data_IF_909421207051
#
_entry.id   IF_909421207051
#
_cell.length_a   1.000
_cell.length_b   1.000
_cell.length_c   1.000
_cell.angle_alpha   90.00
_cell.angle_beta   90.00
_cell.angle_gamma   90.00
#
_symmetry.space_group_name_H-M   'P 1'
#
loop_
_entity.id
_entity.type
_entity.pdbx_description
1 polymer ?
#
# COMPACT_ATOMS: atom_id res chain seq x y z
N UNK A 1 38.88 44.33 48.32
CA UNK A 1 39.50 43.91 47.25
C UNK A 1 38.70 41.90 46.86
N UNK A 2 37.81 42.48 45.72
CA UNK A 2 37.27 41.48 45.19
C UNK A 2 37.55 41.10 43.68
N UNK A 3 37.72 39.69 43.40
CA UNK A 3 37.96 39.33 42.24
C UNK A 3 36.91 39.19 41.29
N UNK A 4 36.80 39.83 40.15
CA UNK A 4 35.48 39.42 39.58
C UNK A 4 35.91 38.61 38.70
N UNK A 5 35.52 36.73 39.22
CA UNK A 5 35.47 35.87 38.06
C UNK A 5 34.79 36.23 36.87
N UNK A 6 34.91 36.35 35.75
CA UNK A 6 34.20 36.03 34.14
C UNK A 6 33.99 35.30 33.49
N UNK A 7 32.71 34.41 33.65
CA UNK A 7 32.23 33.05 33.60
C UNK A 7 31.82 33.27 31.88
N UNK A 8 33.07 32.53 30.87
CA UNK A 8 32.69 32.89 29.83
C UNK A 8 31.61 31.44 29.46
N UNK A 9 30.79 31.94 28.91
CA UNK A 9 29.46 30.75 28.60
C UNK A 9 29.81 30.19 27.17
N UNK A 10 30.23 29.06 27.21
CA UNK A 10 30.49 28.56 26.15
C UNK A 10 29.17 28.24 25.53
N UNK A 11 28.81 28.76 23.98
CA UNK A 11 27.19 28.30 23.61
C UNK A 11 27.84 26.83 22.84
N UNK A 12 27.42 26.16 23.12
CA UNK A 12 27.59 24.44 22.08
C UNK A 12 26.20 25.20 21.46
N UNK A 13 26.53 25.24 19.92
CA UNK A 13 25.29 25.15 18.94
C UNK A 13 25.29 23.24 19.03
N UNK A 14 24.13 23.08 19.37
CA UNK A 14 23.68 21.63 18.73
C UNK A 14 23.47 21.88 17.42
N UNK A 15 23.73 21.57 16.51
CA UNK A 15 23.83 21.20 15.16
C UNK A 15 22.69 20.07 15.15
N UNK A 16 21.74 20.11 15.51
CA UNK A 16 20.61 18.72 15.15
C UNK A 16 20.74 18.27 13.43
N UNK A 17 21.39 17.30 13.71
CA UNK A 17 21.57 16.76 12.63
C UNK A 17 20.14 15.65 12.75
N UNK A 18 19.14 16.38 11.51
CA UNK A 18 17.44 15.72 11.99
C UNK A 18 17.90 14.23 11.14
N UNK A 19 18.03 12.96 12.09
CA UNK A 19 18.06 11.80 11.45
C UNK A 19 16.51 11.52 10.41
N UNK A 20 16.81 11.71 9.24
CA UNK A 20 15.82 11.23 8.47
C UNK A 20 14.94 9.50 9.05
N UNK A 21 14.41 9.62 10.16
CA UNK A 21 13.72 8.38 10.60
C UNK A 21 13.20 7.64 9.40
N UNK A 22 14.10 6.12 8.96
CA UNK A 22 13.56 5.19 7.88
C UNK A 22 11.63 5.00 8.83
N UNK A 23 10.62 4.90 7.73
CA UNK A 23 9.33 4.63 7.86
C UNK A 23 9.80 3.38 8.67
N UNK A 24 8.38 3.41 9.81
CA UNK A 24 8.70 1.81 10.79
C UNK A 24 7.62 1.20 10.03
N UNK A 25 7.91 -0.12 10.27
CA UNK A 25 7.27 -1.11 9.66
C UNK A 25 5.92 -1.06 10.55
N UNK A 26 4.29 -1.10 9.74
CA UNK A 26 3.11 -0.48 10.20
C UNK A 26 2.59 -1.52 10.38
N UNK A 27 2.00 -2.32 11.54
CA UNK A 27 1.29 -3.07 12.17
C UNK A 27 -0.57 -2.83 12.02
N UNK A 28 -0.86 -3.69 10.67
CA UNK A 28 -2.42 -3.84 10.44
C UNK A 28 -3.24 -4.38 11.36
N UNK A 29 -4.06 -3.95 11.31
CA UNK A 29 -5.59 -4.59 12.30
C UNK A 29 -6.25 -5.61 11.99
N UNK A 30 -6.47 -6.70 12.89
CA UNK A 30 -7.25 -7.99 12.42
C UNK A 30 -8.23 -7.45 11.29
N UNK A 31 -8.32 -8.21 10.63
CA UNK A 31 -9.79 -8.20 9.17
C UNK A 31 -10.99 -8.07 10.10
N UNK A 32 -11.84 -7.13 9.79
CA UNK A 32 -13.25 -7.18 10.47
C UNK A 32 -14.17 -8.01 8.83
N UNK A 33 -14.19 -9.38 9.17
CA UNK A 33 -14.80 -10.53 8.40
C UNK A 33 -16.64 -10.14 8.24
N UNK A 34 -17.37 -9.26 9.19
CA UNK A 34 -18.95 -8.47 9.07
C UNK A 34 -18.90 -7.32 8.03
N UNK A 35 -17.60 -6.79 7.51
CA UNK A 35 -18.28 -5.46 7.09
C UNK A 35 -18.45 -5.46 5.78
N UNK A 36 -18.88 -4.08 5.04
CA UNK A 36 -19.12 -4.39 4.16
C UNK A 36 -20.71 -4.07 3.27
N UNK A 37 -21.09 -4.41 2.45
CA UNK A 37 -22.12 -4.71 1.61
C UNK A 37 -21.95 -6.36 1.26
N UNK A 38 -23.46 -6.89 1.07
CA UNK A 38 -23.36 -8.46 0.52
C UNK A 38 -22.72 -8.27 -0.88
N UNK A 39 -22.55 -8.87 -1.38
CA UNK A 39 -21.27 -9.31 -2.70
C UNK A 39 -22.40 -9.03 -4.15
N UNK A 40 -23.14 -9.12 -3.99
CA UNK A 40 -24.21 -8.88 -5.09
C UNK A 40 -24.26 -7.26 -5.14
N UNK A 41 -24.56 -6.47 -3.69
CA UNK A 41 -24.96 -5.28 -3.98
C UNK A 41 -23.39 -4.66 -4.71
N UNK A 42 -22.15 -5.21 -3.92
CA UNK A 42 -20.92 -4.77 -4.10
C UNK A 42 -20.53 -4.64 -5.86
N UNK A 43 -21.34 -6.06 -6.32
CA UNK A 43 -21.05 -5.60 -7.53
C UNK A 43 -22.10 -5.08 -9.00
N UNK A 44 -23.32 -5.21 -8.20
CA UNK A 44 -24.23 -3.76 -8.75
C UNK A 44 -23.85 -2.86 -8.60
N UNK A 45 -22.83 -2.31 -7.30
CA UNK A 45 -22.54 -0.53 -7.63
C UNK A 45 -20.93 0.03 -7.90
N UNK A 46 -20.40 -1.28 -8.21
CA UNK A 46 -18.90 -1.18 -8.68
C UNK A 46 -19.07 -0.64 -9.68
N UNK A 47 -17.75 0.51 -10.05
CA UNK A 47 -18.06 1.60 -11.27
C UNK A 47 -16.54 2.05 -10.87
N UNK A 48 -15.61 2.77 -11.54
CA UNK A 48 -14.53 3.37 -11.54
C UNK A 48 -15.13 4.72 -11.29
N UNK A 49 -14.23 4.69 -9.96
CA UNK A 49 -14.39 6.35 -9.13
C UNK A 49 -12.83 6.96 -9.34
N UNK A 50 -12.68 8.29 -10.36
CA UNK A 50 -11.88 8.92 -10.01
C UNK A 50 -11.26 9.84 -9.85
N UNK A 51 -12.24 10.14 -8.75
CA UNK A 51 -12.23 11.33 -7.91
C UNK A 51 -12.45 11.32 -6.93
N UNK A 52 -10.89 11.78 -6.04
CA UNK A 52 -10.61 11.37 -4.67
C UNK A 52 -10.83 12.66 -3.09
N UNK A 53 -11.24 12.49 -2.06
CA UNK A 53 -11.25 12.73 -0.70
C UNK A 53 -9.96 13.23 -0.33
N UNK A 54 -9.54 14.44 0.01
CA UNK A 54 -7.89 14.24 0.52
C UNK A 54 -7.50 14.30 1.87
N UNK A 55 -9.09 13.35 2.26
CA UNK A 55 -8.56 12.26 3.54
C UNK A 55 -8.11 11.08 3.41
N UNK A 56 -6.93 11.17 4.47
CA UNK A 56 -5.97 9.87 4.30
C UNK A 56 -7.41 8.60 4.90
N UNK A 57 -7.38 7.66 4.14
CA UNK A 57 -7.67 6.29 4.56
C UNK A 57 -7.42 6.07 6.27
N UNK A 58 -8.46 5.43 7.04
CA UNK A 58 -8.05 5.13 8.24
C UNK A 58 -7.38 4.25 8.02
N UNK A 59 -6.61 3.24 9.38
CA UNK A 59 -5.29 2.47 9.63
C UNK A 59 -6.51 1.27 9.38
N UNK A 60 -8.11 1.28 9.75
CA UNK A 60 -8.84 0.01 9.85
C UNK A 60 -9.16 0.04 8.24
N UNK A 61 -9.50 0.75 7.37
CA UNK A 61 -10.15 0.78 6.31
C UNK A 61 -8.50 0.52 5.42
N UNK A 62 -7.60 0.55 5.36
CA UNK A 62 -6.30 0.12 4.54
C UNK A 62 -6.30 -1.14 4.99
N UNK A 63 -6.03 -1.65 6.67
CA UNK A 63 -6.02 -3.16 6.80
C UNK A 63 -7.32 -4.06 6.36
N UNK A 64 -7.86 -4.13 6.37
CA UNK A 64 -9.09 -4.38 5.80
C UNK A 64 -9.48 -4.38 4.15
N UNK A 65 -8.73 -3.37 3.13
CA UNK A 65 -8.54 -3.47 2.07
C UNK A 65 -7.64 -4.22 1.88
N UNK A 66 -5.81 -4.41 2.06
CA UNK A 66 -4.81 -4.61 1.96
C UNK A 66 -5.52 -6.74 2.05
N UNK A 67 -5.98 -6.81 3.51
CA UNK A 67 -6.53 -8.18 3.84
C UNK A 67 -7.53 -8.45 2.70
N UNK A 68 -8.13 -8.06 2.24
CA UNK A 68 -9.42 -8.27 1.12
C UNK A 68 -8.87 -8.06 -0.43
N UNK A 69 -7.83 -7.34 -0.70
CA UNK A 69 -6.99 -7.22 -1.51
C UNK A 69 -6.04 -8.92 -1.89
N UNK A 70 -5.27 -9.43 -0.97
CA UNK A 70 -4.43 -10.92 -0.56
C UNK A 70 -3.78 -10.98 0.22
N UNK A 71 -4.86 -10.87 1.59
CA UNK A 71 -4.64 -11.56 2.57
C UNK A 71 -4.73 -12.95 2.71
N UNK A 72 -4.17 -13.41 4.19
CA UNK A 72 -4.04 -15.08 3.98
C UNK A 72 -5.41 -15.34 4.78
N UNK A 73 -6.21 -15.82 4.62
CA UNK A 73 -7.54 -16.24 5.04
C UNK A 73 -7.53 -17.71 5.43
N UNK A 74 -6.43 -18.66 4.87
CA UNK A 74 -6.87 -20.09 5.79
C UNK A 74 -5.07 -20.24 6.13
N UNK A 75 -5.30 -20.08 7.31
CA UNK A 75 -4.04 -19.48 8.28
C UNK A 75 -3.21 -21.20 8.28
N UNK A 76 -3.73 -22.14 8.25
CA UNK A 76 -2.93 -23.62 8.30
C UNK A 76 -2.44 -23.77 6.88
N UNK A 77 -3.03 -23.65 5.74
CA UNK A 77 -1.98 -23.66 4.38
C UNK A 77 -1.48 -22.19 3.77
N UNK A 78 -1.60 -21.33 4.29
CA UNK A 78 -1.20 -20.11 4.01
C UNK A 78 -1.94 -19.70 2.54
N UNK A 79 -3.05 -20.05 1.81
CA UNK A 79 -3.49 -19.51 1.23
C UNK A 79 -4.24 -18.05 1.22
N UNK A 80 -4.49 -17.41 0.27
CA UNK A 80 -5.12 -16.28 -0.21
C UNK A 80 -6.41 -16.24 -0.58
N UNK A 81 -7.23 -14.92 0.22
CA UNK A 81 -8.30 -14.50 -0.45
C UNK A 81 -8.30 -14.16 -1.99
N UNK A 82 -7.26 -14.08 -3.03
CA UNK A 82 -7.03 -13.96 -3.95
C UNK A 82 -6.35 -15.32 -4.96
N UNK A 83 -6.94 -16.55 -5.57
CA UNK A 83 -6.38 -17.20 -6.30
C UNK A 83 -5.27 -17.18 -6.52
N UNK A 84 -4.31 -18.35 -6.82
CA UNK A 84 -3.28 -17.92 -8.06
C UNK A 84 -2.72 -18.97 -8.57
N UNK A 85 -2.57 -18.76 -10.22
CA UNK A 85 -2.16 -19.91 -10.92
C UNK A 85 -0.98 -20.87 -10.41
N UNK A 86 -1.46 -22.19 -10.12
CA UNK A 86 -0.65 -23.28 -9.61
C UNK A 86 -0.53 -22.89 -7.96
N UNK A 87 -0.71 -22.12 -7.51
CA UNK A 87 -0.84 -21.21 -5.89
C UNK A 87 0.41 -20.99 -5.49
N UNK A 88 0.77 -20.40 -7.29
CA UNK A 88 2.17 -18.95 -7.21
C UNK A 88 2.66 -18.32 -5.80
N UNK A 89 1.20 -17.36 -5.97
CA UNK A 89 0.89 -16.30 -4.87
C UNK A 89 1.92 -15.10 -5.48
N UNK A 90 2.21 -14.83 -6.81
CA UNK A 90 3.14 -14.18 -7.41
C UNK A 90 2.73 -12.78 -7.55
N UNK A 91 1.75 -12.61 -6.86
CA UNK A 91 1.48 -11.08 -6.93
C UNK A 91 1.71 -10.11 -5.44
N UNK A 92 2.44 -9.14 -5.34
CA UNK A 92 3.12 -8.10 -4.38
C UNK A 92 2.28 -7.52 -4.87
N UNK A 93 1.76 -6.82 -3.41
CA UNK A 93 0.92 -5.82 -3.52
C UNK A 93 1.87 -4.15 -2.37
N UNK A 94 2.27 -3.51 -3.29
CA UNK A 94 3.21 -2.27 -2.91
C UNK A 94 2.05 -1.12 -2.34
N UNK A 95 2.24 -0.24 -1.45
CA UNK A 95 1.47 0.58 -1.13
C UNK A 95 2.32 2.07 -0.64
N UNK A 96 1.84 2.86 -2.02
CA UNK A 96 2.30 4.39 -2.35
C UNK A 96 1.87 5.19 -1.69
N UNK A 97 2.07 5.80 -0.92
CA UNK A 97 1.28 6.96 0.00
C UNK A 97 1.99 8.41 -0.20
N UNK A 98 1.23 9.71 -0.13
CA UNK A 98 2.62 11.14 -0.04
C UNK A 98 3.89 10.64 0.38
N UNK A 99 4.08 10.27 1.28
CA UNK A 99 5.43 10.60 2.23
C UNK A 99 6.09 8.79 2.42
N UNK A 100 6.28 8.18 1.92
CA UNK A 100 6.65 6.40 2.00
C UNK A 100 5.91 5.50 1.12
N UNK A 101 6.38 4.75 0.30
CA UNK A 101 6.18 3.51 -0.07
C UNK A 101 6.72 2.28 1.12
N UNK A 102 5.46 1.09 0.72
CA UNK A 102 5.67 -0.15 1.64
C UNK A 102 5.10 -1.47 0.54
N UNK A 103 5.85 -1.96 1.21
CA UNK A 103 5.93 -3.80 0.72
C UNK A 103 4.54 -4.43 2.15
N UNK A 104 3.23 -4.47 1.27
CA UNK A 104 2.21 -5.62 2.38
C UNK A 104 2.67 -6.71 2.65
N UNK A 105 3.32 -7.44 3.82
CA UNK A 105 3.60 -8.80 4.32
C UNK A 105 2.35 -9.32 4.95
N UNK A 106 1.86 -10.09 4.13
CA UNK A 106 0.87 -11.20 3.96
C UNK A 106 0.63 -11.69 5.36
N UNK A 107 1.85 -12.06 5.72
CA UNK A 107 2.04 -13.30 6.90
C UNK A 107 2.13 -12.53 8.74
N UNK A 108 3.03 -11.26 8.35
CA UNK A 108 2.89 -10.48 9.77
C UNK A 108 1.42 -9.70 9.45
N UNK A 109 0.17 -9.73 8.14
CA UNK A 109 -0.17 -8.43 8.15
C UNK A 109 0.04 -7.46 8.67
N UNK A 110 1.25 -6.76 7.89
CA UNK A 110 1.77 -5.33 8.30
C UNK A 110 2.45 -4.94 6.79
N UNK A 111 2.68 -3.55 6.89
CA UNK A 111 3.54 -2.83 5.77
C UNK A 111 4.52 -2.30 6.40
N UNK A 112 5.99 -3.17 5.42
CA UNK A 112 7.17 -2.98 5.58
C UNK A 112 7.44 -2.05 4.78
N UNK A 113 8.31 -0.96 5.15
CA UNK A 113 8.74 0.20 4.13
C UNK A 113 9.95 -0.09 3.37
N UNK A 114 9.85 1.02 2.48
CA UNK A 114 10.51 0.49 0.96
C UNK A 114 10.99 2.08 0.65
N UNK A 115 10.47 2.17 0.13
CA UNK A 115 11.26 4.06 0.00
C UNK A 115 10.62 5.06 0.68
N UNK A 116 10.93 6.09 0.74
CA UNK A 116 11.05 7.56 1.11
C UNK A 116 10.10 8.45 0.03
N UNK A 117 9.38 9.30 0.72
CA UNK A 117 9.16 10.12 -0.83
C UNK A 117 7.69 9.68 -1.38
N UNK A 118 7.14 10.83 -2.46
CA UNK A 118 5.81 10.51 -3.15
C UNK A 118 6.34 9.70 -4.56
N UNK A 119 5.90 8.27 -4.89
CA UNK A 119 6.36 8.18 -6.11
C UNK A 119 4.61 7.32 -6.31
N UNK A 120 3.54 8.06 -5.86
CA UNK A 120 2.42 7.63 -6.73
C UNK A 120 2.26 7.81 -8.04
N UNK A 121 1.39 7.41 -8.85
CA UNK A 121 1.35 7.09 -10.44
C UNK A 121 0.02 8.17 -10.59
N UNK A 122 -0.62 8.37 -9.66
CA UNK A 122 -1.96 9.19 -9.58
C UNK A 122 -1.81 9.68 -8.15
N UNK A 123 -3.01 11.01 -8.49
CA UNK A 123 -3.55 11.74 -7.24
C UNK A 123 -4.30 11.26 -6.14
N UNK A 124 -3.95 10.40 -5.60
CA UNK A 124 -5.02 10.11 -4.88
C UNK A 124 -4.50 9.98 -3.15
N UNK A 125 -4.98 9.58 -1.93
CA UNK A 125 -4.54 9.51 -0.61
C UNK A 125 -3.29 8.20 -1.06
N UNK A 126 -3.79 6.93 -1.48
CA UNK A 126 -2.73 5.64 -1.65
C UNK A 126 -2.87 5.46 -3.15
N UNK A 127 -1.75 4.94 -3.41
CA UNK A 127 -1.85 3.79 -4.60
C UNK A 127 -1.33 2.74 -4.81
N UNK A 128 -1.95 1.64 -4.84
CA UNK A 128 -1.87 0.48 -4.62
C UNK A 128 -1.13 -0.20 -5.75
N UNK A 129 0.03 -0.65 -5.85
CA UNK A 129 0.68 -1.39 -6.96
C UNK A 129 0.68 -2.58 -6.90
N UNK A 130 0.32 -3.33 -8.16
CA UNK A 130 0.17 -4.81 -7.79
C UNK A 130 1.19 -5.20 -9.38
N UNK A 131 2.44 -6.03 -8.21
CA UNK A 131 3.58 -5.96 -8.49
C UNK A 131 3.42 -8.04 -9.06
N UNK A 132 4.00 -8.69 -10.06
CA UNK A 132 4.41 -10.35 -10.04
C UNK A 132 6.05 -10.12 -9.78
N UNK A 133 5.81 -11.17 -9.48
CA UNK A 133 7.14 -11.99 -9.60
C UNK A 133 7.82 -12.31 -10.28
N UNK A 134 6.93 -12.90 -11.83
CA UNK A 134 7.17 -13.86 -12.88
C UNK A 134 6.96 -13.05 -13.91
N UNK A 135 7.54 -12.88 -15.20
CA UNK A 135 6.99 -12.62 -16.31
C UNK A 135 6.39 -13.88 -17.06
N UNK A 136 5.56 -15.12 -16.55
CA UNK A 136 5.06 -16.15 -17.13
C UNK A 136 3.51 -15.15 -17.04
N UNK A 137 2.74 -15.88 -18.22
CA UNK A 137 1.52 -15.41 -19.10
C UNK A 137 0.17 -15.24 -18.55
N UNK A 138 0.19 -15.86 -16.88
CA UNK A 138 -0.84 -16.31 -16.15
C UNK A 138 -0.49 -15.27 -14.68
N UNK A 139 0.65 -14.54 -14.49
CA UNK A 139 1.18 -13.55 -13.76
C UNK A 139 -0.38 -11.95 -14.33
N UNK A 140 -0.22 -12.14 -15.26
CA UNK A 140 -1.51 -10.73 -15.65
C UNK A 140 -2.84 -11.13 -15.15
N UNK A 141 -3.03 -12.23 -15.13
CA UNK A 141 -4.96 -12.87 -14.75
C UNK A 141 -4.41 -13.18 -13.49
N UNK A 142 -3.16 -13.31 -12.82
CA UNK A 142 -3.35 -13.41 -11.07
C UNK A 142 -3.32 -11.70 -10.49
N UNK A 143 -2.79 -10.86 -11.48
CA UNK A 143 -3.01 -9.49 -11.08
C UNK A 143 -4.28 -9.04 -11.13
N UNK A 144 -5.18 -9.76 -11.73
CA UNK A 144 -6.61 -9.04 -12.64
C UNK A 144 -7.46 -9.38 -11.55
N UNK A 145 -7.03 -10.95 -10.79
CA UNK A 145 -7.95 -11.50 -9.47
C UNK A 145 -8.00 -10.34 -8.49
N UNK A 146 -6.62 -10.25 -8.05
CA UNK A 146 -6.32 -9.57 -6.83
C UNK A 146 -6.84 -8.08 -7.00
N UNK A 147 -6.61 -7.12 -8.57
CA UNK A 147 -7.19 -6.10 -8.96
C UNK A 147 -8.87 -6.01 -8.59
N UNK A 148 -9.47 -7.34 -9.25
CA UNK A 148 -10.98 -7.13 -8.99
C UNK A 148 -11.30 -7.23 -7.42
N UNK A 149 -10.72 -8.31 -6.05
CA UNK A 149 -10.32 -7.59 -4.97
C UNK A 149 -10.79 -6.40 -4.66
N UNK A 150 -9.64 -5.65 -4.78
CA UNK A 150 -9.60 -4.27 -4.30
C UNK A 150 -11.04 -4.00 -5.07
N UNK A 151 -11.18 -3.98 -6.25
CA UNK A 151 -12.42 -3.22 -6.69
C UNK A 151 -13.76 -3.42 -5.98
N UNK A 152 -13.80 -4.90 -5.84
CA UNK A 152 -15.19 -4.82 -4.92
C UNK A 152 -15.36 -4.48 -3.58
N UNK A 153 -14.05 -4.35 -3.04
CA UNK A 153 -13.92 -4.23 -1.32
C UNK A 153 -14.04 -2.72 -1.16
N UNK A 154 -13.61 -1.87 -2.11
CA UNK A 154 -14.01 -0.82 -2.47
C UNK A 154 -15.62 -0.19 -2.57
N UNK A 155 -16.10 -0.71 -3.55
CA UNK A 155 -17.63 -1.04 -3.85
C UNK A 155 -18.51 -0.96 -2.78
N UNK A 156 -18.02 -2.16 -1.98
CA UNK A 156 -18.84 -2.61 -0.85
C UNK A 156 -18.73 -1.83 0.72
N UNK A 157 -17.64 -0.83 0.62
CA UNK A 157 -17.41 -0.03 1.48
C UNK A 157 -17.38 1.25 1.65
N UNK A 158 -17.57 1.70 0.01
CA UNK A 158 -17.64 3.09 0.21
C UNK A 158 -16.87 3.74 -0.07
N UNK A 159 -15.95 3.24 -0.58
CA UNK A 159 -13.89 3.66 -0.86
C UNK A 159 -14.13 4.09 -2.33
N UNK A 160 -13.35 5.05 -3.12
CA UNK A 160 -13.08 4.86 -5.26
C UNK A 160 -12.19 4.61 -5.33
N UNK A 161 -12.17 3.75 -6.16
CA UNK A 161 -11.15 3.10 -7.05
C UNK A 161 -11.12 2.93 -8.39
N UNK A 162 -10.32 2.86 -9.12
CA UNK A 162 -10.36 2.26 -10.38
C UNK A 162 -9.00 1.29 -10.87
N UNK A 163 -8.48 0.65 -11.75
CA UNK A 163 -7.57 0.00 -12.30
C UNK A 163 -7.43 0.85 -13.48
N UNK A 164 -5.96 0.65 -13.33
CA UNK A 164 -5.26 1.39 -14.40
C UNK A 164 -4.11 0.51 -14.45
N UNK A 165 -3.67 0.81 -15.95
CA UNK A 165 -2.26 0.09 -16.25
C UNK A 165 -1.24 1.00 -16.75
N UNK A 166 -1.62 1.99 -17.14
CA UNK A 166 -0.62 3.44 -17.54
C UNK A 166 0.05 4.02 -15.96
N UNK A 167 1.33 3.73 -16.24
CA UNK A 167 2.33 4.26 -14.88
C UNK A 167 3.57 4.08 -15.75
N UNK A 168 4.69 4.98 -14.92
CA UNK A 168 5.84 4.80 -15.28
C UNK A 168 6.60 3.79 -14.36
N UNK A 169 6.77 2.44 -15.44
CA UNK A 169 6.90 1.19 -14.73
C UNK A 169 8.31 1.11 -14.61
N UNK A 170 9.19 1.71 -15.18
CA UNK A 170 10.90 1.92 -14.89
C UNK A 170 11.12 2.71 -13.31
N UNK A 171 10.67 4.22 -13.42
CA UNK A 171 10.20 4.81 -12.59
C UNK A 171 9.94 3.99 -10.84
N UNK A 172 8.91 3.12 -11.06
CA UNK A 172 8.38 2.54 -9.91
C UNK A 172 9.52 1.44 -9.93
N UNK A 173 10.07 0.46 -10.26
CA UNK A 173 10.51 -0.61 -10.34
C UNK A 173 12.05 0.10 -9.72
N UNK A 174 12.32 1.22 -10.05
CA UNK A 174 13.39 2.03 -9.49
C UNK A 174 13.04 2.22 -7.70
N UNK A 175 12.09 2.89 -7.87
CA UNK A 175 11.64 3.64 -6.02
C UNK A 175 11.05 2.23 -5.44
N UNK A 176 10.60 1.63 -6.02
CA UNK A 176 10.23 0.18 -4.89
C UNK A 176 11.35 -1.08 -4.79
N UNK A 177 12.40 -0.52 -5.40
CA UNK A 177 13.72 -1.49 -5.00
C UNK A 177 13.09 -3.10 -5.72
N UNK A 178 12.52 -3.41 -6.95
CA UNK A 178 12.09 -3.82 -7.55
C UNK A 178 13.17 -5.07 -8.49
N UNK A 179 13.43 -6.22 -8.51
CA UNK A 179 14.00 -7.09 -8.95
C UNK A 179 13.80 -7.27 -10.78
N UNK A 180 14.73 -7.79 -11.96
CA UNK A 180 14.40 -7.75 -13.02
C UNK A 180 13.23 -8.78 -13.16
N UNK A 181 13.21 -9.68 -12.55
CA UNK A 181 11.73 -10.44 -12.93
C UNK A 181 10.66 -9.64 -12.56
N UNK A 182 10.35 -8.74 -11.81
CA UNK A 182 9.54 -8.02 -10.97
C UNK A 182 9.07 -6.95 -11.92
N UNK A 183 7.54 -6.85 -12.14
CA UNK A 183 6.90 -6.22 -12.99
C UNK A 183 5.68 -5.69 -12.26
N UNK A 184 5.64 -4.11 -12.69
CA UNK A 184 4.10 -3.59 -12.40
C UNK A 184 3.52 -3.76 -13.16
N UNK A 185 2.03 -4.10 -12.90
CA UNK A 185 1.02 -4.41 -13.44
C UNK A 185 -0.14 -3.64 -13.45
N UNK A 186 -0.55 -3.61 -12.57
CA UNK A 186 -1.66 -2.62 -11.93
C UNK A 186 -1.55 -1.68 -11.06
N UNK A 187 -1.74 -0.76 -11.14
CA UNK A 187 -2.39 0.80 -10.30
C UNK A 187 -3.33 1.13 -9.68
N UNK A 188 -4.17 0.72 -8.34
CA UNK A 188 -4.99 0.85 -8.25
C UNK A 188 -4.66 2.59 -6.90
N UNK A 189 -5.55 3.52 -7.43
CA UNK A 189 -5.75 4.78 -6.83
C UNK A 189 -6.90 4.45 -6.11
N UNK A 190 -6.82 4.43 -4.80
CA UNK A 190 -7.52 4.48 -3.60
C UNK A 190 -7.72 5.73 -2.57
N UNK A 191 -9.37 5.78 -1.96
CA UNK A 191 -9.52 7.22 -1.46
C UNK A 191 -10.76 6.97 -0.87
N UNK A 192 -11.70 8.32 -0.30
CA UNK A 192 -12.76 8.07 -0.08
C UNK A 192 -13.80 8.74 -1.32
N UNK A 193 -15.02 8.79 -1.59
CA UNK A 193 -15.65 9.37 -2.53
C UNK A 193 -15.21 11.36 -2.49
N UNK A 194 -15.36 11.97 -3.24
CA UNK A 194 -15.55 13.23 -2.86
C UNK A 194 -16.32 13.63 -3.48
#
# INVERSE_FOLDING_TARGET
>A
RSKKNLLYLLAAGLSGTAFLHAADTVKLDQPDLERGAPIMKALSDRQSIRSFSEKALSQKDLSDLLWAANGINRQESGKRTAPSAMNRQDVKIYICTKNASYLYDHKAHAMIPVNDGDVRPADAPICLILVTDTAEPWAAMDAGIVSQNISLFCSGTGLATYPRASMNKDALAKALKLTSLQTPMLCHPVGYKK
#
